data_IF_292207773055
#
_entry.id   IF_292207773055
#
_cell.length_a   1.000
_cell.length_b   1.000
_cell.length_c   1.000
_cell.angle_alpha   90.00
_cell.angle_beta   90.00
_cell.angle_gamma   90.00
#
_symmetry.space_group_name_H-M   'P 1'
#
loop_
_entity.id
_entity.type
_entity.pdbx_description
1 polymer ?
#
# COMPACT_ATOMS: atom_id res chain seq x y z
N UNK A 1 -11.01 -3.62 14.51
CA UNK A 1 -10.49 -5.02 14.66
C UNK A 1 -11.50 -5.45 15.27
N UNK A 2 -11.71 -6.92 14.70
CA UNK A 2 -12.70 -7.94 15.28
C UNK A 2 -12.52 -8.59 17.02
N UNK A 3 -13.29 -9.33 17.16
CA UNK A 3 -13.09 -9.79 18.88
C UNK A 3 -13.15 -11.40 18.84
N UNK A 4 -12.37 -11.96 19.35
CA UNK A 4 -12.34 -13.43 19.26
C UNK A 4 -12.75 -13.76 21.00
N UNK A 5 -13.96 -14.48 21.38
CA UNK A 5 -13.76 -15.00 22.75
C UNK A 5 -13.71 -16.42 22.73
N UNK A 6 -13.16 -17.19 23.18
CA UNK A 6 -12.90 -18.55 23.85
C UNK A 6 -13.80 -19.05 24.27
N UNK A 7 -14.60 -20.32 23.84
CA UNK A 7 -15.14 -21.24 24.99
C UNK A 7 -14.83 -22.91 24.62
N UNK A 8 -14.03 -23.63 25.77
CA UNK A 8 -13.07 -24.46 25.94
C UNK A 8 -12.95 -24.67 24.31
N UNK A 9 -12.65 -25.88 23.40
CA UNK A 9 -12.51 -26.33 22.07
C UNK A 9 -13.07 -25.27 21.10
N UNK A 10 -14.11 -24.37 21.32
CA UNK A 10 -14.80 -23.55 20.00
C UNK A 10 -14.23 -21.49 20.74
N UNK A 11 -14.35 -21.08 19.69
CA UNK A 11 -14.27 -19.74 19.99
C UNK A 11 -15.47 -19.34 18.86
N UNK A 12 -15.69 -17.75 19.40
CA UNK A 12 -16.70 -16.51 18.56
C UNK A 12 -15.64 -15.50 17.84
N UNK A 13 -15.85 -15.57 16.26
CA UNK A 13 -15.23 -14.47 15.97
C UNK A 13 -16.59 -13.41 15.60
N UNK A 14 -16.28 -12.23 15.88
CA UNK A 14 -16.96 -11.08 15.89
C UNK A 14 -16.30 -10.01 14.83
N UNK A 15 -16.48 -9.97 13.53
CA UNK A 15 -15.59 -8.44 13.30
C UNK A 15 -16.72 -7.78 12.87
N UNK A 16 -15.39 -6.72 12.45
CA UNK A 16 -15.82 -5.27 12.28
C UNK A 16 -16.60 -4.54 10.98
N UNK A 17 -17.26 -3.51 10.77
CA UNK A 17 -17.57 -3.29 9.05
C UNK A 17 -16.36 -2.30 8.16
N UNK A 18 -15.41 -1.93 9.05
CA UNK A 18 -13.95 -1.78 8.36
C UNK A 18 -13.00 -2.65 8.00
N UNK A 19 -13.50 -3.96 7.94
CA UNK A 19 -12.72 -4.65 7.43
C UNK A 19 -13.11 -6.31 6.89
N UNK A 20 -12.56 -6.87 5.88
CA UNK A 20 -12.97 -8.06 5.30
C UNK A 20 -12.24 -9.16 6.44
N UNK A 21 -13.13 -10.02 6.48
CA UNK A 21 -12.82 -10.94 7.24
C UNK A 21 -12.75 -12.05 6.33
N UNK A 22 -11.80 -12.83 6.21
CA UNK A 22 -11.53 -14.14 5.65
C UNK A 22 -11.26 -15.47 6.64
N UNK A 23 -11.99 -16.33 6.74
CA UNK A 23 -12.29 -17.54 7.54
C UNK A 23 -11.39 -18.91 7.02
N UNK A 24 -10.36 -19.32 6.59
CA UNK A 24 -9.92 -20.30 6.62
C UNK A 24 -10.15 -21.48 6.96
N UNK A 25 -10.36 -22.66 6.18
CA UNK A 25 -10.60 -24.09 7.42
C UNK A 25 -9.63 -25.14 6.60
N UNK A 26 -8.50 -25.26 6.78
CA UNK A 26 -7.63 -26.50 6.06
C UNK A 26 -7.20 -25.59 4.31
N UNK A 27 -7.32 -24.70 4.25
CA UNK A 27 -6.86 -23.51 3.16
C UNK A 27 -7.76 -23.04 2.01
N UNK A 28 -9.12 -23.65 2.68
CA UNK A 28 -10.07 -23.12 1.70
C UNK A 28 -11.07 -21.96 2.62
N UNK A 29 -11.35 -21.00 1.93
CA UNK A 29 -12.59 -19.94 2.55
C UNK A 29 -13.52 -20.46 2.92
N UNK A 30 -14.13 -20.37 3.92
CA UNK A 30 -15.35 -21.18 4.52
C UNK A 30 -16.48 -19.64 4.76
N UNK A 31 -15.58 -18.77 5.15
CA UNK A 31 -16.40 -17.34 4.97
C UNK A 31 -15.55 -16.26 4.84
N UNK A 32 -16.35 -15.27 4.04
CA UNK A 32 -15.78 -13.73 3.65
C UNK A 32 -16.84 -12.92 3.69
N UNK A 33 -16.47 -12.13 4.43
CA UNK A 33 -16.94 -10.46 4.05
C UNK A 33 -16.69 -9.41 5.06
N UNK A 34 -17.28 -8.62 5.48
CA UNK A 34 -17.74 -7.40 6.44
C UNK A 34 -18.05 -7.81 7.25
N UNK A 35 -17.84 -7.48 8.45
CA UNK A 35 -18.56 -7.38 10.22
C UNK A 35 -19.52 -8.76 10.38
N UNK A 36 -18.39 -9.90 9.51
CA UNK A 36 -19.29 -11.47 10.04
C UNK A 36 -19.02 -11.72 11.74
N UNK A 37 -19.89 -12.48 11.63
CA UNK A 37 -19.48 -13.15 13.40
C UNK A 37 -20.12 -14.55 12.99
N UNK A 38 -19.04 -15.61 13.59
CA UNK A 38 -19.13 -16.98 13.84
C UNK A 38 -18.16 -17.96 14.54
N UNK A 39 -18.29 -19.31 14.85
CA UNK A 39 -17.94 -19.80 15.67
C UNK A 39 -16.90 -20.55 15.12
N UNK A 40 -15.56 -21.01 15.41
CA UNK A 40 -14.65 -21.82 14.82
C UNK A 40 -13.81 -22.68 15.93
N UNK A 41 -12.98 -23.73 15.73
CA UNK A 41 -11.91 -24.17 15.92
C UNK A 41 -10.79 -23.29 15.94
N UNK A 42 -10.13 -23.26 16.92
CA UNK A 42 -8.55 -22.42 16.29
C UNK A 42 -7.49 -23.16 16.04
N UNK A 43 -7.69 -24.17 16.49
CA UNK A 43 -6.46 -25.56 15.73
C UNK A 43 -6.67 -25.93 14.51
N UNK A 44 -7.53 -25.66 13.56
CA UNK A 44 -8.14 -26.17 12.35
C UNK A 44 -8.38 -24.54 11.34
N UNK A 45 -8.22 -23.49 12.03
CA UNK A 45 -8.69 -22.50 11.24
C UNK A 45 -8.05 -21.36 11.41
N UNK A 46 -7.87 -20.15 10.29
CA UNK A 46 -7.06 -18.81 10.20
C UNK A 46 -7.89 -18.26 10.05
N UNK A 47 -8.13 -16.85 10.81
CA UNK A 47 -8.67 -15.87 10.89
C UNK A 47 -7.54 -14.60 10.12
N UNK A 48 -8.11 -14.03 8.84
CA UNK A 48 -7.56 -12.64 8.35
C UNK A 48 -8.40 -11.80 8.34
N UNK A 49 -7.71 -10.14 8.82
CA UNK A 49 -8.63 -9.00 8.32
C UNK A 49 -7.94 -8.48 7.68
N UNK A 50 -8.72 -7.97 6.24
CA UNK A 50 -8.39 -7.26 5.51
C UNK A 50 -8.84 -5.91 5.35
N UNK A 51 -8.29 -5.04 5.46
CA UNK A 51 -8.81 -3.48 5.42
C UNK A 51 -9.44 -3.40 4.64
N UNK A 52 -11.23 -2.89 4.51
CA UNK A 52 -11.93 -2.61 3.77
C UNK A 52 -11.83 -0.82 3.12
N UNK A 53 -11.31 -0.34 3.46
CA UNK A 53 -10.92 1.16 3.45
C UNK A 53 -9.83 1.51 2.70
N UNK A 54 -10.15 2.43 1.73
CA UNK A 54 -8.79 3.02 1.04
C UNK A 54 -8.15 3.85 2.15
N UNK A 55 -6.88 3.31 1.19
CA UNK A 55 -5.12 3.61 2.44
C UNK A 55 -4.74 5.07 1.19
N UNK A 56 -3.91 6.08 1.88
CA UNK A 56 -3.24 6.78 1.13
C UNK A 56 -2.09 6.67 1.48
N UNK A 57 -0.82 6.28 0.76
CA UNK A 57 0.42 6.17 0.87
C UNK A 57 1.47 7.56 0.20
N UNK A 58 1.73 8.55 1.00
CA UNK A 58 2.40 9.74 0.26
C UNK A 58 3.85 8.89 -0.07
N UNK A 59 4.23 9.43 -0.90
CA UNK A 59 5.64 8.71 -1.44
C UNK A 59 6.42 10.43 -1.99
N UNK A 60 7.62 10.19 -1.56
CA UNK A 60 8.85 11.54 -1.82
C UNK A 60 9.70 10.28 -2.51
N UNK A 61 10.43 10.35 -3.70
CA UNK A 61 11.33 10.17 -4.29
C UNK A 61 12.37 11.18 -5.26
N UNK A 62 13.66 10.51 -4.98
CA UNK A 62 14.89 11.44 -5.11
C UNK A 62 15.26 10.64 -6.44
N UNK A 63 15.42 11.39 -7.47
CA UNK A 63 15.72 10.62 -8.38
C UNK A 63 16.65 11.43 -9.86
N UNK A 64 17.58 10.62 -9.94
CA UNK A 64 18.61 11.60 -11.12
C UNK A 64 18.29 11.71 -12.39
N UNK A 65 18.46 13.11 -12.98
CA UNK A 65 17.41 13.13 -14.82
C UNK A 65 18.66 12.36 -15.53
N UNK A 66 18.40 12.25 -17.19
CA UNK A 66 19.48 12.02 -17.79
C UNK A 66 20.87 12.34 -17.78
N UNK A 67 20.68 13.99 -17.07
CA UNK A 67 22.25 14.65 -16.98
C UNK A 67 22.37 15.05 -16.23
N UNK A 68 22.36 13.91 -15.00
CA UNK A 68 22.67 13.86 -13.55
C UNK A 68 22.49 14.53 -12.65
N UNK A 69 21.18 15.13 -12.77
CA UNK A 69 20.63 16.46 -11.62
C UNK A 69 19.73 15.52 -10.94
N UNK A 70 19.83 15.70 -9.82
CA UNK A 70 19.01 15.27 -8.61
C UNK A 70 17.49 16.16 -8.81
N UNK A 71 16.57 15.31 -8.70
CA UNK A 71 15.41 16.33 -8.71
C UNK A 71 14.23 15.20 -7.66
N UNK A 72 13.08 15.73 -7.12
CA UNK A 72 12.53 15.14 -5.71
C UNK A 72 11.25 15.40 -6.13
N UNK A 73 10.54 13.93 -6.46
CA UNK A 73 9.14 13.85 -6.93
C UNK A 73 8.33 13.49 -5.56
N UNK A 74 6.93 14.38 -5.15
CA UNK A 74 6.07 14.27 -4.39
C UNK A 74 4.72 14.07 -4.54
N UNK A 75 4.35 12.77 -4.26
CA UNK A 75 3.12 12.53 -4.40
C UNK A 75 2.21 11.54 -3.47
N UNK A 76 1.28 11.28 -3.89
CA UNK A 76 0.41 10.75 -2.79
C UNK A 76 -0.48 9.78 -4.21
N UNK A 77 -0.17 8.30 -3.65
CA UNK A 77 -0.98 6.99 -4.04
C UNK A 77 -2.14 6.49 -3.20
N UNK A 78 -3.26 6.29 -3.58
CA UNK A 78 -4.51 5.75 -3.15
C UNK A 78 -4.71 4.68 -3.28
N UNK A 79 -4.44 3.48 -2.41
CA UNK A 79 -4.78 1.92 -2.75
C UNK A 79 -6.05 1.24 -2.16
N UNK A 80 -6.83 0.35 -2.21
CA UNK A 80 -6.90 -0.83 -1.66
C UNK A 80 -7.04 -1.85 -1.91
N UNK A 81 -7.45 -2.96 -0.80
CA UNK A 81 -7.35 -4.31 -1.07
C UNK A 81 -9.00 -4.59 -1.80
N UNK A 82 -8.53 -4.53 -2.95
CA UNK A 82 -9.31 -5.19 -4.45
C UNK A 82 -10.49 -6.64 -4.08
N UNK A 83 -8.91 -7.34 -3.71
CA UNK A 83 -9.30 -9.00 -3.22
C UNK A 83 -8.71 -9.36 -2.07
N UNK A 84 -9.90 -9.40 -1.26
CA UNK A 84 -9.59 -9.91 0.32
C UNK A 84 -8.66 -11.41 0.16
N UNK A 85 -9.31 -12.31 -0.52
CA UNK A 85 -9.06 -13.76 -0.32
C UNK A 85 -7.69 -13.73 -1.22
N UNK A 86 -7.65 -12.98 -1.84
CA UNK A 86 -5.95 -13.25 -2.33
C UNK A 86 -4.91 -12.39 -1.52
N UNK A 87 -4.85 -11.41 -0.64
CA UNK A 87 -4.47 -10.92 0.49
C UNK A 87 -4.65 -11.65 1.62
N UNK A 88 -5.55 -12.36 1.77
CA UNK A 88 -5.52 -13.29 2.90
C UNK A 88 -4.80 -14.20 2.94
N UNK A 89 -4.48 -14.75 1.98
CA UNK A 89 -3.17 -15.90 1.38
C UNK A 89 -1.98 -15.31 1.09
N UNK A 90 -1.77 -14.43 0.64
CA UNK A 90 -0.40 -13.74 0.48
C UNK A 90 0.61 -13.14 1.09
N UNK A 91 -0.56 -12.50 2.23
CA UNK A 91 -0.28 -11.11 3.28
C UNK A 91 -0.49 -12.12 4.61
N UNK A 92 0.45 -11.70 5.53
CA UNK A 92 0.24 -11.82 7.28
C UNK A 92 -0.51 -11.07 7.75
N UNK A 93 -1.78 -11.58 7.19
CA UNK A 93 -3.17 -10.28 8.17
C UNK A 93 -3.87 -11.41 9.31
N UNK A 94 -3.27 -12.38 9.39
CA UNK A 94 -3.32 -13.41 10.46
C UNK A 94 -4.23 -12.44 11.68
N UNK A 95 -5.37 -12.93 12.43
CA UNK A 95 -5.85 -12.67 13.58
C UNK A 95 -5.41 -13.83 14.39
N UNK A 96 -4.21 -13.42 15.91
CA UNK A 96 -4.46 -14.56 16.20
C UNK A 96 -4.85 -14.36 17.88
N UNK A 97 -5.46 -15.57 18.81
CA UNK A 97 -6.26 -14.83 19.21
C UNK A 97 -5.95 -15.01 21.15
N UNK A 98 -4.50 -14.81 20.88
CA UNK A 98 -3.60 -14.68 21.91
C UNK A 98 -2.68 -13.84 22.33
N UNK A 99 -2.02 -13.48 20.73
CA UNK A 99 -0.90 -12.26 20.56
C UNK A 99 -1.13 -10.89 19.69
N UNK A 100 -0.31 -9.74 19.67
CA UNK A 100 -0.78 -8.69 19.28
C UNK A 100 -1.13 -8.76 17.71
N UNK A 101 -1.65 -7.80 17.50
CA UNK A 101 -1.65 -7.41 16.01
C UNK A 101 -0.02 -7.42 14.95
N UNK A 102 0.88 -7.40 15.78
CA UNK A 102 2.14 -7.43 14.56
C UNK A 102 2.13 -7.85 13.52
N UNK A 103 1.65 -8.96 12.99
CA UNK A 103 1.81 -9.81 12.09
C UNK A 103 0.70 -8.89 10.90
N UNK A 104 -0.55 -8.62 11.21
CA UNK A 104 -1.50 -7.56 10.39
C UNK A 104 -1.04 -6.29 10.25
N UNK A 105 -0.29 -5.88 11.03
CA UNK A 105 0.67 -4.45 10.74
C UNK A 105 1.60 -4.41 10.08
N UNK A 106 2.28 -5.64 9.97
CA UNK A 106 3.25 -6.01 8.90
C UNK A 106 2.98 -5.97 7.64
N UNK A 107 1.58 -6.67 7.44
CA UNK A 107 1.10 -7.30 6.02
C UNK A 107 0.70 -6.00 5.63
N UNK A 108 0.18 -5.16 6.60
CA UNK A 108 -0.13 -3.74 5.70
C UNK A 108 0.81 -2.79 5.38
N UNK A 109 2.33 -3.06 6.05
CA UNK A 109 3.36 -2.44 5.71
C UNK A 109 3.83 -2.69 4.44
N UNK A 110 3.81 -4.02 4.16
CA UNK A 110 4.50 -4.91 2.86
C UNK A 110 3.91 -4.32 1.88
N UNK A 111 2.64 -3.88 1.90
CA UNK A 111 1.97 -3.71 0.36
C UNK A 111 2.14 -2.10 0.18
N UNK A 112 1.58 -1.20 1.70
CA UNK A 112 2.45 0.09 1.52
C UNK A 112 3.72 0.04 1.16
N UNK A 113 4.52 -0.62 1.10
CA UNK A 113 6.10 -0.34 0.15
C UNK A 113 6.22 -1.13 -1.09
N UNK A 114 5.48 -2.16 -1.66
CA UNK A 114 4.96 -2.69 -2.48
C UNK A 114 4.43 -1.60 -3.77
N UNK A 115 3.43 -0.74 -3.09
CA UNK A 115 3.33 0.39 -4.30
C UNK A 115 4.05 1.46 -3.82
N UNK A 116 5.07 1.80 -3.42
CA UNK A 116 5.93 2.46 -3.03
C UNK A 116 7.35 2.36 -4.17
N UNK A 117 7.02 0.82 -4.04
CA UNK A 117 8.20 0.78 -5.06
C UNK A 117 7.92 0.49 -6.77
N UNK A 118 6.90 0.12 -7.13
CA UNK A 118 6.42 -0.15 -8.10
C UNK A 118 6.51 1.35 -8.36
N UNK A 119 5.69 2.15 -7.71
CA UNK A 119 5.68 3.57 -8.29
C UNK A 119 6.77 4.40 -8.63
N UNK A 120 8.09 4.30 -7.73
CA UNK A 120 9.16 4.74 -7.78
C UNK A 120 9.79 4.18 -8.92
N UNK A 121 9.72 2.87 -9.64
CA UNK A 121 10.36 2.35 -10.96
C UNK A 121 10.02 3.36 -11.96
N UNK A 122 8.22 3.37 -11.68
CA UNK A 122 7.59 4.36 -12.73
C UNK A 122 8.02 5.38 -13.23
N UNK A 123 8.52 6.27 -12.11
CA UNK A 123 9.33 7.53 -11.84
C UNK A 123 10.45 7.77 -12.49
N UNK A 124 11.15 6.63 -11.88
CA UNK A 124 13.13 6.62 -12.44
C UNK A 124 12.90 6.46 -14.13
N UNK A 125 11.93 5.70 -14.57
CA UNK A 125 11.83 5.17 -16.06
C UNK A 125 11.69 6.50 -16.95
N UNK A 126 10.84 7.39 -16.49
CA UNK A 126 10.29 8.85 -16.36
C UNK A 126 11.63 10.20 -17.05
N UNK A 127 12.11 10.11 -15.63
CA UNK A 127 13.02 11.08 -14.93
C UNK A 127 14.38 10.83 -15.73
N UNK A 128 14.85 9.31 -15.75
CA UNK A 128 15.48 9.01 -16.74
C UNK A 128 16.09 9.55 -18.18
N UNK A 129 15.19 9.54 -18.80
CA UNK A 129 14.58 9.88 -20.01
C UNK A 129 14.60 11.41 -20.55
N UNK A 130 14.80 12.39 -19.33
CA UNK A 130 14.78 13.61 -19.57
C UNK A 130 15.89 14.44 -19.20
N UNK A 131 16.45 15.27 -19.67
CA UNK A 131 17.31 16.48 -18.83
C UNK A 131 16.49 17.24 -17.85
N UNK A 132 17.28 17.86 -17.00
CA UNK A 132 16.55 19.06 -15.70
C UNK A 132 15.79 19.98 -16.32
N UNK A 133 15.81 20.72 -17.76
CA UNK A 133 14.94 21.83 -18.25
C UNK A 133 13.97 21.16 -18.42
N UNK A 134 13.65 19.59 -19.27
CA UNK A 134 12.55 19.39 -19.74
C UNK A 134 11.91 18.60 -18.46
N UNK A 135 12.50 18.09 -17.34
CA UNK A 135 12.06 17.29 -16.27
C UNK A 135 11.08 18.76 -15.32
N UNK A 136 11.37 19.96 -15.74
CA UNK A 136 10.82 21.12 -15.04
C UNK A 136 10.16 21.41 -15.15
N UNK A 137 9.52 21.22 -16.92
CA UNK A 137 8.90 21.99 -17.84
C UNK A 137 7.92 21.23 -17.88
N UNK A 138 7.97 19.64 -18.28
CA UNK A 138 7.09 18.53 -19.17
C UNK A 138 7.16 17.57 -18.08
N UNK A 139 7.98 17.50 -16.64
CA UNK A 139 7.83 16.38 -16.66
C UNK A 139 7.10 15.48 -15.59
N UNK A 140 6.33 16.89 -14.79
CA UNK A 140 5.04 16.09 -13.51
C UNK A 140 4.14 15.84 -14.73
N UNK A 141 3.51 16.03 -16.08
CA UNK A 141 2.50 15.65 -16.50
C UNK A 141 2.67 14.36 -17.06
N UNK A 142 4.14 13.87 -17.23
CA UNK A 142 4.44 12.84 -17.76
C UNK A 142 4.59 11.81 -16.54
N UNK A 143 4.92 12.21 -15.41
CA UNK A 143 4.90 11.26 -14.39
C UNK A 143 3.76 10.65 -13.63
N UNK A 144 2.74 12.01 -14.22
CA UNK A 144 1.30 11.88 -13.34
C UNK A 144 0.80 10.86 -14.68
N UNK A 145 0.85 10.74 -15.99
CA UNK A 145 0.61 9.96 -17.02
C UNK A 145 1.11 8.39 -16.41
N UNK A 146 2.70 8.37 -16.10
CA UNK A 146 3.08 7.26 -16.29
C UNK A 146 2.72 6.46 -14.97
N UNK A 147 2.40 6.61 -14.10
CA UNK A 147 1.94 6.12 -12.76
C UNK A 147 0.48 5.60 -12.96
N UNK A 148 -0.41 6.56 -13.09
CA UNK A 148 -1.77 6.46 -13.65
C UNK A 148 -1.83 5.07 -14.75
N UNK A 149 -1.36 4.88 -15.68
CA UNK A 149 -1.18 4.30 -16.57
C UNK A 149 -0.47 2.86 -16.10
N UNK A 150 0.79 3.00 -15.71
CA UNK A 150 1.74 2.33 -15.12
C UNK A 150 0.98 1.23 -13.47
N UNK A 151 0.40 1.97 -13.01
CA UNK A 151 -0.51 0.98 -11.77
C UNK A 151 -1.33 0.58 -12.09
N UNK A 152 -1.95 0.89 -13.18
CA UNK A 152 -3.41 0.20 -13.56
C UNK A 152 -3.40 -1.14 -13.64
N UNK A 153 -3.98 -2.40 -13.67
CA UNK A 153 -3.46 -3.44 -13.83
C UNK A 153 -2.10 -4.11 -13.52
N UNK A 154 -1.31 -3.75 -12.40
CA UNK A 154 -0.06 -4.12 -12.54
C UNK A 154 -0.10 -5.35 -11.28
N UNK A 155 0.67 -6.07 -12.27
CA UNK A 155 0.48 -7.63 -12.05
C UNK A 155 1.22 -8.06 -10.05
N UNK A 156 2.23 -7.12 -10.22
CA UNK A 156 2.51 -7.43 -8.36
C UNK A 156 1.60 -7.11 -7.59
N UNK A 157 1.00 -6.26 -7.84
CA UNK A 157 -0.38 -5.70 -6.64
C UNK A 157 -1.30 -6.20 -6.68
N UNK A 158 -1.85 -6.81 -7.81
CA UNK A 158 -3.20 -7.81 -8.12
C UNK A 158 -2.62 -9.52 -7.13
N UNK A 159 -1.16 -9.42 -7.61
CA UNK A 159 -0.69 -10.87 -6.72
C UNK A 159 -0.69 -10.94 -5.66
N UNK A 160 -1.27 -9.50 -4.88
CA UNK A 160 -1.75 -9.35 -3.54
C UNK A 160 -3.09 -8.64 -2.91
N UNK A 161 -3.43 -9.04 -3.92
CA UNK A 161 -4.89 -8.71 -3.70
C UNK A 161 -5.30 -7.53 -3.60
N UNK A 162 -4.08 -6.21 -4.18
CA UNK A 162 -4.26 -4.82 -4.41
C UNK A 162 -4.24 -4.13 -5.42
N UNK A 163 -4.94 -2.89 -5.44
CA UNK A 163 -4.86 -1.88 -7.00
C UNK A 163 -4.92 -0.51 -6.16
N UNK A 164 -4.17 0.47 -7.21
CA UNK A 164 -4.07 1.90 -6.53
C UNK A 164 -5.60 1.92 -7.79
N UNK A 165 -6.35 2.76 -6.88
CA UNK A 165 -7.24 3.74 -7.26
C UNK A 165 -7.03 5.46 -7.64
N UNK A 166 -6.13 6.28 -7.33
CA UNK A 166 -6.06 7.41 -7.99
C UNK A 166 -4.18 7.94 -7.51
N UNK A 167 -3.95 8.60 -8.30
CA UNK A 167 -2.40 8.57 -8.28
C UNK A 167 -2.76 10.34 -8.29
N UNK A 168 -1.90 11.53 -7.06
CA UNK A 168 -1.94 12.84 -6.94
C UNK A 168 -0.90 13.25 -6.89
N UNK A 169 0.19 13.69 -8.58
CA UNK A 169 1.73 14.47 -7.88
C UNK A 169 1.31 15.46 -7.51
N UNK A 170 2.18 15.89 -6.33
CA UNK A 170 2.02 17.06 -5.98
C UNK A 170 2.73 18.23 -6.67
N UNK A 171 4.29 17.60 -6.59
CA UNK A 171 5.59 18.63 -6.98
C UNK A 171 6.74 17.47 -7.41
N UNK A 172 7.45 18.44 -8.79
CA UNK A 172 8.92 18.03 -8.97
C UNK A 172 9.54 19.27 -8.99
N UNK A 173 10.70 19.11 -7.93
CA UNK A 173 11.63 19.85 -7.73
C UNK A 173 13.02 19.65 -7.62
N UNK A 174 14.18 20.72 -8.18
CA UNK A 174 15.62 20.16 -8.19
C UNK A 174 15.70 20.18 -6.84
N UNK A 175 16.01 19.44 -6.29
CA UNK A 175 17.03 18.79 -5.03
C UNK A 175 17.49 19.93 -4.77
N UNK A 176 18.62 21.01 -5.29
CA UNK A 176 19.04 22.11 -4.93
C UNK A 176 18.38 23.35 -4.23
N UNK A 177 17.39 23.67 -4.61
CA UNK A 177 16.10 23.89 -4.29
C UNK A 177 15.58 23.89 -2.87
N UNK A 178 15.24 22.97 -2.79
CA UNK A 178 15.03 22.49 -1.23
C UNK A 178 16.06 22.25 -0.33
N UNK A 179 17.19 22.39 -0.79
CA UNK A 179 18.47 22.66 0.01
C UNK A 179 18.60 24.06 0.41
N UNK A 180 18.11 25.02 -0.56
CA UNK A 180 17.78 26.49 -0.73
C UNK A 180 16.81 26.71 0.37
N UNK A 181 15.62 25.88 0.71
CA UNK A 181 14.89 26.29 1.14
C UNK A 181 14.58 25.94 2.73
N UNK A 182 15.75 25.22 2.72
CA UNK A 182 16.15 24.40 4.34
C UNK A 182 17.22 25.07 4.92
N UNK A 183 17.90 25.83 4.06
CA UNK A 183 18.88 26.78 4.69
C UNK A 183 18.41 28.05 5.77
N UNK A 184 19.19 28.00 7.09
CA UNK A 184 18.30 28.97 8.01
C UNK A 184 19.26 30.71 7.72
N UNK A 185 20.11 30.30 6.83
CA UNK A 185 20.97 31.46 6.77
C UNK A 185 20.10 32.91 5.69
N UNK A 186 19.31 31.94 4.36
CA UNK A 186 18.55 32.41 3.75
C UNK A 186 17.39 33.58 4.31
N UNK A 187 17.21 33.10 5.58
CA UNK A 187 15.91 34.17 6.36
C UNK A 187 16.62 35.50 6.48
N UNK A 188 17.21 35.73 6.52
CA UNK A 188 17.59 36.77 7.20
C UNK A 188 17.39 37.71 6.54
#
# INVERSE_FOLDING_TARGET
MGRIRRLFLLARYQGTPTEHVVHLRRGRTVHCGVGLAFWFRPALAAISEVPAIDHERPVLFHVATRDQQDVTVQAVLTYRFADPETAARRLDLAVHPVTDDAGRVQGVRQVADLVGEVAQSLVVDVLRALDLPEALSTGLPLVREALVDGMRGQERLAGVGVEVCDVRVLSLRPEADIEKALDPDVMX
#
